data_IF_986564869293
#
_entry.id   IF_986564869293
#
_cell.length_a   1.000
_cell.length_b   1.000
_cell.length_c   1.000
_cell.angle_alpha   90.00
_cell.angle_beta   90.00
_cell.angle_gamma   90.00
#
_symmetry.space_group_name_H-M   'P 1'
#
loop_
_entity.id
_entity.type
_entity.pdbx_description
1 polymer ?
#
# COMPACT_ATOMS: atom_id res chain seq x y z
N UNK A 1 -2.00 22.39 48.63
CA UNK A 1 -1.91 22.08 47.31
C UNK A 1 -0.42 20.98 47.66
N UNK A 2 -1.35 19.49 47.88
CA UNK A 2 -0.88 18.54 48.10
C UNK A 2 -2.17 17.66 47.41
N UNK A 3 -2.15 17.18 46.42
CA UNK A 3 -3.23 16.16 46.70
C UNK A 3 -3.74 15.51 44.76
N UNK A 4 -2.85 15.78 44.03
CA UNK A 4 -3.44 15.94 42.58
C UNK A 4 -2.48 14.65 41.79
N UNK A 5 -1.30 14.21 42.08
CA UNK A 5 -0.55 13.04 41.96
C UNK A 5 -0.61 11.43 42.13
N UNK A 6 -2.02 11.31 43.12
CA UNK A 6 -2.16 9.61 43.09
C UNK A 6 -3.42 9.13 42.48
N UNK A 7 -4.27 10.25 42.03
CA UNK A 7 -5.33 9.67 41.04
C UNK A 7 -4.66 9.48 39.31
N UNK A 8 -3.93 10.18 39.16
CA UNK A 8 -3.27 9.96 37.59
C UNK A 8 -2.56 8.71 37.49
N UNK A 9 -1.60 8.09 38.90
CA UNK A 9 -1.20 6.85 38.33
C UNK A 9 -2.12 5.64 38.32
N UNK A 10 -3.02 5.54 39.20
CA UNK A 10 -4.32 4.40 39.27
C UNK A 10 -4.55 4.83 37.85
N UNK A 11 -5.01 5.80 37.71
CA UNK A 11 -5.87 5.91 35.86
C UNK A 11 -4.86 5.36 34.59
N UNK A 12 -3.59 5.61 34.81
CA UNK A 12 -2.49 5.19 33.87
C UNK A 12 -2.64 3.86 34.04
N UNK A 13 -3.09 2.84 34.69
CA UNK A 13 -2.58 1.77 35.18
C UNK A 13 -4.10 1.04 34.73
N UNK A 14 -5.38 1.37 34.72
CA UNK A 14 -6.36 1.16 34.20
C UNK A 14 -5.92 1.38 32.52
N UNK A 15 -5.79 2.66 32.20
CA UNK A 15 -5.83 2.82 30.90
C UNK A 15 -4.99 1.79 29.90
N UNK A 16 -4.08 0.71 30.31
CA UNK A 16 -3.63 0.12 29.77
C UNK A 16 -4.15 -1.21 29.01
N UNK A 17 -4.96 -1.53 29.80
CA UNK A 17 -6.04 -2.65 29.50
C UNK A 17 -6.65 -2.25 28.37
N UNK A 18 -7.61 -0.94 28.48
CA UNK A 18 -8.21 -0.62 27.34
C UNK A 18 -7.60 -0.19 25.58
N UNK A 19 -8.02 -0.32 25.14
CA UNK A 19 -7.66 0.09 23.78
C UNK A 19 -7.85 1.35 23.07
N UNK A 20 -6.66 1.60 22.57
CA UNK A 20 -6.86 3.13 21.76
C UNK A 20 -7.49 3.43 21.16
N UNK A 21 -8.63 2.78 20.48
CA UNK A 21 -9.89 3.48 19.97
C UNK A 21 -11.31 3.84 21.27
N UNK A 22 -11.30 2.79 22.52
CA UNK A 22 -12.04 2.87 23.13
C UNK A 22 -11.30 4.10 24.00
N UNK A 23 -10.06 4.24 24.62
CA UNK A 23 -9.57 5.66 25.44
C UNK A 23 -10.01 6.60 24.38
N UNK A 24 -10.20 6.86 23.20
CA UNK A 24 -10.47 7.81 22.67
C UNK A 24 -11.94 8.47 21.91
N UNK A 25 -12.35 7.00 21.90
CA UNK A 25 -13.91 7.99 21.46
C UNK A 25 -14.90 7.56 22.54
N UNK A 26 -14.48 6.54 23.24
CA UNK A 26 -15.08 5.95 24.86
C UNK A 26 -14.66 7.18 26.06
N UNK A 27 -13.93 6.90 26.20
CA UNK A 27 -13.24 7.35 27.79
C UNK A 27 -12.95 8.73 27.48
N UNK A 28 -12.35 9.40 26.67
CA UNK A 28 -12.35 10.53 26.91
C UNK A 28 -12.86 11.65 26.62
N UNK A 29 -14.35 11.54 26.45
CA UNK A 29 -15.73 12.67 26.33
C UNK A 29 -16.31 11.94 28.02
N UNK A 30 -15.83 11.07 28.66
CA UNK A 30 -16.79 10.79 29.96
C UNK A 30 -16.47 12.42 31.03
N UNK A 31 -14.95 12.59 31.01
CA UNK A 31 -15.47 13.45 31.69
C UNK A 31 -13.95 15.10 31.49
N UNK A 32 -13.62 16.24 31.80
CA UNK A 32 -12.97 17.03 31.38
C UNK A 32 -11.19 16.82 31.84
N UNK A 33 -11.40 15.59 33.12
CA UNK A 33 -9.85 15.51 34.04
C UNK A 33 -9.30 14.60 32.39
N UNK A 34 -10.21 13.40 32.02
CA UNK A 34 -9.52 12.31 31.31
C UNK A 34 -9.20 12.72 29.59
N UNK A 35 -10.23 14.03 29.22
CA UNK A 35 -10.09 14.76 28.29
C UNK A 35 -8.88 15.38 27.76
N UNK A 36 -8.53 16.19 28.66
CA UNK A 36 -7.53 16.66 29.03
C UNK A 36 -6.19 15.86 29.07
N UNK A 37 -5.81 14.94 29.79
CA UNK A 37 -4.56 13.96 30.47
C UNK A 37 -5.19 12.85 28.66
N UNK A 38 -6.10 12.76 27.74
CA UNK A 38 -5.98 11.80 26.52
C UNK A 38 -5.61 12.91 25.65
N UNK A 39 -5.32 13.95 25.26
CA UNK A 39 -4.76 15.15 24.81
C UNK A 39 -3.59 14.92 24.90
N UNK A 40 -2.54 14.60 26.08
CA UNK A 40 -1.33 14.68 26.20
C UNK A 40 -0.71 14.00 25.00
N UNK A 41 -0.10 14.19 24.29
CA UNK A 41 1.00 13.59 22.74
C UNK A 41 2.07 12.71 23.93
N UNK A 42 2.78 12.93 25.26
CA UNK A 42 3.36 12.00 25.51
C UNK A 42 2.84 10.86 26.44
N UNK A 43 1.44 11.01 26.32
CA UNK A 43 0.52 9.81 27.27
C UNK A 43 1.02 8.73 25.89
N UNK A 44 0.60 9.06 24.73
CA UNK A 44 0.50 8.36 23.51
C UNK A 44 1.91 7.52 22.66
N UNK A 45 2.79 8.84 23.01
CA UNK A 45 4.29 8.19 22.50
C UNK A 45 4.86 7.21 23.77
N UNK A 46 4.06 7.17 24.83
CA UNK A 46 5.27 6.52 25.73
C UNK A 46 4.51 4.95 25.16
N UNK A 47 2.65 5.15 24.94
CA UNK A 47 1.87 3.79 24.47
C UNK A 47 2.83 3.07 23.58
N UNK A 48 2.86 4.64 22.15
CA UNK A 48 3.06 3.18 21.00
C UNK A 48 4.78 2.55 21.69
N UNK A 49 5.50 3.21 22.73
CA UNK A 49 6.83 2.11 23.10
C UNK A 49 6.52 1.10 24.08
N UNK A 50 5.53 1.14 24.74
CA UNK A 50 5.70 0.54 25.93
C UNK A 50 4.50 -0.67 25.39
N UNK A 51 3.73 -0.49 25.17
CA UNK A 51 2.30 -1.25 24.70
C UNK A 51 2.42 -1.82 23.42
N UNK A 52 2.45 -1.19 22.38
CA UNK A 52 2.49 -1.66 20.92
C UNK A 52 4.24 -1.76 20.60
N UNK A 53 4.95 -1.56 21.84
CA UNK A 53 6.39 -1.91 21.40
C UNK A 53 7.41 -1.46 20.02
N UNK A 54 6.51 -0.08 19.78
CA UNK A 54 6.53 0.20 18.34
C UNK A 54 8.12 1.66 18.86
N UNK A 55 8.75 1.59 18.02
CA UNK A 55 10.24 2.40 18.34
C UNK A 55 10.24 3.45 17.04
N UNK A 56 9.75 4.45 17.15
CA UNK A 56 9.50 5.30 16.29
C UNK A 56 11.13 6.02 15.71
N UNK A 57 11.41 6.30 14.54
CA UNK A 57 12.58 7.18 13.95
C UNK A 57 12.38 8.38 14.76
N UNK A 58 13.80 9.16 14.61
CA UNK A 58 13.80 10.49 15.34
C UNK A 58 12.93 11.39 13.60
N UNK A 59 12.87 10.54 12.55
CA UNK A 59 12.24 11.00 11.26
C UNK A 59 11.32 11.36 11.58
N UNK A 60 10.41 10.13 11.55
CA UNK A 60 8.81 10.35 12.36
C UNK A 60 8.36 10.98 13.29
N UNK A 61 9.23 11.14 14.22
CA UNK A 61 8.60 11.55 15.18
C UNK A 61 9.02 13.51 15.21
N UNK A 62 9.88 13.76 14.09
CA UNK A 62 9.62 15.57 13.93
C UNK A 62 9.16 16.07 12.82
N UNK A 63 8.28 14.95 12.27
CA UNK A 63 8.13 14.83 11.16
C UNK A 63 6.81 16.09 11.10
N UNK A 64 6.25 17.16 10.45
CA UNK A 64 5.30 17.69 10.71
C UNK A 64 4.00 17.43 10.86
N UNK A 65 3.77 16.62 10.27
CA UNK A 65 2.17 15.24 9.88
C UNK A 65 2.17 14.05 11.03
N UNK A 66 3.43 14.38 11.66
CA UNK A 66 3.03 13.34 13.04
C UNK A 66 2.42 13.58 14.29
N UNK A 67 1.30 12.79 14.27
CA UNK A 67 -0.06 12.89 15.15
C UNK A 67 0.43 11.44 16.44
N UNK A 68 0.87 11.35 17.32
CA UNK A 68 0.72 10.38 18.43
C UNK A 68 -0.21 9.17 18.84
N UNK A 69 -1.35 10.17 18.58
CA UNK A 69 -2.77 9.77 18.73
C UNK A 69 -3.15 8.98 17.90
N UNK A 70 -3.18 9.52 16.85
CA UNK A 70 -3.35 8.83 15.39
C UNK A 70 -2.88 7.78 14.81
N UNK A 71 -1.21 7.75 15.23
CA UNK A 71 -0.46 6.71 15.06
C UNK A 71 -0.88 5.30 16.20
N UNK A 72 -1.22 5.39 17.57
CA UNK A 72 -1.21 4.75 18.30
C UNK A 72 -2.51 3.90 17.69
N UNK A 73 -3.81 4.65 16.94
CA UNK A 73 -5.29 4.29 17.37
C UNK A 73 -4.65 2.81 15.87
N UNK A 74 -4.11 3.89 14.32
CA UNK A 74 -3.71 2.93 13.45
C UNK A 74 -3.23 1.70 13.79
N UNK A 75 -1.81 2.08 14.70
CA UNK A 75 -0.44 0.53 15.21
C UNK A 75 -1.56 -0.27 15.65
N UNK A 76 -2.37 0.13 16.81
CA UNK A 76 -3.24 -0.79 17.47
C UNK A 76 -4.52 -1.83 16.99
N UNK A 77 -5.39 -1.15 15.49
CA UNK A 77 -6.20 -1.44 15.23
C UNK A 77 -5.53 -2.81 14.12
N UNK A 78 -4.34 -2.57 13.31
CA UNK A 78 -3.53 -3.35 12.93
C UNK A 78 -3.35 -4.32 13.46
N UNK A 79 -2.59 -4.13 14.52
CA UNK A 79 -2.61 -5.05 15.56
C UNK A 79 -3.53 -6.01 15.84
N UNK A 80 -4.72 -5.59 16.34
CA UNK A 80 -5.65 -6.17 16.48
C UNK A 80 -6.48 -6.95 15.20
N UNK A 81 -6.31 -6.44 13.76
CA UNK A 81 -6.82 -7.29 12.64
C UNK A 81 -5.92 -8.46 12.76
N UNK A 82 -4.81 -8.30 12.70
CA UNK A 82 -3.54 -9.30 12.24
C UNK A 82 -2.75 -10.08 12.94
N UNK A 83 -2.90 -9.92 14.82
CA UNK A 83 -2.55 -10.66 15.97
C UNK A 83 -3.63 -11.58 16.08
N UNK A 84 -3.51 -13.05 15.79
CA UNK A 84 -4.22 -13.91 16.39
C UNK A 84 -3.44 -14.62 17.78
N UNK A 85 -4.18 -14.80 19.08
CA UNK A 85 -3.67 -15.11 20.16
C UNK A 85 -3.63 -16.95 19.79
N UNK A 86 -2.24 -17.12 19.98
CA UNK A 86 -1.95 -18.96 19.65
C UNK A 86 -1.14 -19.26 18.79
N UNK A 87 -0.02 -18.10 18.38
CA UNK A 87 0.89 -19.13 17.10
C UNK A 87 0.18 -19.64 15.68
N UNK A 88 -1.04 -19.02 16.11
CA UNK A 88 -1.70 -19.61 14.56
C UNK A 88 -1.38 -18.68 13.11
N UNK A 89 -1.60 -19.02 12.00
CA UNK A 89 -1.61 -18.50 11.07
C UNK A 89 -2.74 -17.54 11.04
N UNK A 90 -2.39 -16.50 10.92
CA UNK A 90 -4.01 -16.06 10.23
C UNK A 90 -4.55 -16.71 8.66
N UNK A 91 -5.53 -17.17 9.25
CA UNK A 91 -6.50 -18.82 8.51
C UNK A 91 -6.41 -17.96 7.07
N UNK A 92 -6.21 -18.93 6.31
CA UNK A 92 -6.82 -18.23 4.64
C UNK A 92 -7.97 -18.42 4.62
N UNK A 93 -8.97 -18.92 5.68
CA UNK A 93 -10.26 -18.81 5.64
C UNK A 93 -11.08 -17.66 5.62
N UNK A 94 -10.32 -16.48 6.32
CA UNK A 94 -10.70 -15.34 6.06
C UNK A 94 -10.85 -14.77 5.07
N UNK A 95 -9.88 -15.25 3.92
CA UNK A 95 -9.74 -14.61 2.82
C UNK A 95 -10.89 -15.50 1.64
N UNK A 96 -11.58 -14.20 1.33
CA UNK A 96 -12.19 -15.14 -0.34
C UNK A 96 -11.88 -14.39 -1.03
N UNK A 97 -11.67 -15.80 -2.13
CA UNK A 97 -11.43 -16.54 -3.33
C UNK A 97 -12.41 -15.82 -4.71
N UNK A 98 -12.40 -15.25 -5.27
CA UNK A 98 -13.18 -14.96 -6.37
C UNK A 98 -12.69 -14.89 -7.21
N UNK A 99 -12.89 -16.63 -8.62
CA UNK A 99 -13.11 -16.51 -9.84
C UNK A 99 -13.00 -15.05 -10.99
N UNK A 100 -12.14 -14.37 -11.60
CA UNK A 100 -12.69 -13.45 -12.62
C UNK A 100 -11.72 -13.14 -14.07
N UNK A 101 -10.40 -13.76 -13.62
CA UNK A 101 -9.59 -13.97 -14.68
C UNK A 101 -8.81 -15.30 -15.39
N UNK A 102 -8.89 -15.63 -16.34
CA UNK A 102 -8.19 -16.57 -17.56
C UNK A 102 -6.64 -16.90 -17.22
N UNK A 103 -6.33 -15.87 -16.28
CA UNK A 103 -4.54 -15.81 -15.99
C UNK A 103 -4.23 -15.05 -15.05
N UNK A 104 -2.64 -15.08 -14.44
CA UNK A 104 -2.36 -14.02 -13.37
C UNK A 104 -2.86 -13.02 -13.37
N UNK A 105 -3.32 -12.62 -11.96
CA UNK A 105 -4.15 -10.93 -11.55
C UNK A 105 -2.70 -10.58 -11.43
N UNK A 106 -2.00 -9.76 -12.74
CA UNK A 106 -0.58 -8.98 -12.38
C UNK A 106 -0.79 -7.52 -11.58
N UNK A 107 -1.66 -7.05 -11.94
CA UNK A 107 -2.69 -5.64 -11.83
C UNK A 107 -4.10 -5.75 -10.65
N UNK A 108 -3.51 -5.31 -9.48
CA UNK A 108 -4.81 -5.01 -8.82
C UNK A 108 -4.63 -3.59 -7.73
N UNK A 109 -5.61 -2.89 -8.19
CA UNK A 109 -5.35 -1.75 -7.52
C UNK A 109 -7.14 -1.36 -6.51
N UNK A 110 -7.00 -0.86 -5.08
CA UNK A 110 -8.17 -0.52 -4.28
C UNK A 110 -8.10 0.70 -4.30
N UNK A 111 -9.41 1.78 -4.14
CA UNK A 111 -9.74 2.94 -4.71
C UNK A 111 -11.15 3.33 -4.50
N UNK A 112 -11.84 4.32 -3.62
CA UNK A 112 -12.62 4.80 -3.46
C UNK A 112 -13.24 5.94 -3.95
N UNK A 113 -14.05 5.98 -4.50
CA UNK A 113 -15.01 7.20 -5.17
C UNK A 113 -14.65 8.90 -3.93
N UNK A 114 -14.41 9.81 -4.53
CA UNK A 114 -14.22 11.11 -3.54
C UNK A 114 -15.26 11.04 -2.54
N UNK A 115 -16.01 10.75 -1.91
CA UNK A 115 -16.87 10.64 -1.24
C UNK A 115 -16.52 10.02 0.21
N UNK A 116 -15.77 8.80 -0.41
CA UNK A 116 -15.39 7.86 0.33
C UNK A 116 -16.32 6.82 0.77
N UNK A 117 -17.24 6.79 0.35
CA UNK A 117 -18.63 6.15 1.06
C UNK A 117 -18.67 4.51 0.14
N UNK A 118 -18.15 4.60 -1.03
CA UNK A 118 -17.88 3.35 -2.00
C UNK A 118 -16.30 3.03 -2.26
N UNK A 119 -16.59 1.58 -2.31
CA UNK A 119 -14.98 1.35 -2.06
C UNK A 119 -14.81 0.35 -3.57
N UNK A 120 -13.94 0.08 -3.99
CA UNK A 120 -13.66 -0.62 -5.79
C UNK A 120 -12.23 -1.20 -5.45
N UNK A 121 -12.51 -2.10 -6.18
CA UNK A 121 -11.11 -2.97 -6.52
C UNK A 121 -11.16 -2.84 -7.69
N UNK A 122 -10.22 -2.53 -8.69
CA UNK A 122 -10.12 -2.83 -10.24
C UNK A 122 -8.67 -4.04 -10.33
N UNK A 123 -8.97 -4.94 -11.33
CA UNK A 123 -8.39 -6.09 -11.51
C UNK A 123 -7.57 -6.45 -13.02
N UNK A 124 -6.56 -6.60 -13.09
CA UNK A 124 -6.15 -6.78 -14.72
C UNK A 124 -4.93 -7.94 -14.26
N UNK A 125 -5.26 -8.40 -15.94
CA UNK A 125 -4.28 -10.16 -15.65
C UNK A 125 -3.58 -10.07 -17.22
N UNK A 126 -3.26 -11.42 -16.97
CA UNK A 126 -2.23 -11.70 -18.43
C UNK A 126 -3.36 -12.48 -19.59
N UNK A 127 -4.86 -12.23 -19.03
CA UNK A 127 -5.96 -12.72 -20.09
C UNK A 127 -5.88 -11.29 -20.95
N UNK A 128 -5.51 -10.45 -20.26
CA UNK A 128 -5.60 -9.21 -20.95
C UNK A 128 -7.45 -8.07 -21.03
N UNK A 129 -8.06 -8.66 -19.50
CA UNK A 129 -9.55 -8.14 -19.26
C UNK A 129 -9.13 -7.42 -17.73
N UNK A 130 -9.74 -6.02 -18.21
CA UNK A 130 -9.74 -5.14 -16.71
C UNK A 130 -11.53 -5.74 -16.02
N UNK A 131 -11.22 -5.87 -14.54
CA UNK A 131 -12.63 -6.08 -13.90
C UNK A 131 -12.65 -5.19 -13.22
N UNK A 132 -13.68 -4.48 -13.09
CA UNK A 132 -14.45 -3.51 -12.08
C UNK A 132 -14.91 -4.55 -10.86
N UNK A 133 -14.82 -4.40 -9.45
CA UNK A 133 -15.71 -4.97 -8.55
C UNK A 133 -15.94 -3.71 -7.19
N UNK A 134 -17.20 -4.01 -7.24
CA UNK A 134 -18.21 -3.23 -6.10
C UNK A 134 -17.73 -3.78 -4.75
N UNK A 135 -17.13 -3.68 -4.05
CA UNK A 135 -16.23 -4.13 -2.33
C UNK A 135 -17.91 -4.09 -1.41
N UNK A 136 -18.79 -3.37 -1.26
CA UNK A 136 -20.05 -3.44 -1.15
C UNK A 136 -20.54 -4.22 -1.37
N UNK A 137 -21.65 -4.49 -2.75
CA UNK A 137 -21.94 -6.04 -3.38
C UNK A 137 -21.42 -7.26 -2.74
N UNK A 138 -19.56 -7.13 -3.15
CA UNK A 138 -19.19 -8.44 -2.65
C UNK A 138 -19.31 -8.39 -0.86
N UNK A 139 -19.50 -7.76 -0.31
CA UNK A 139 -19.55 -7.56 0.91
C UNK A 139 -21.42 -7.88 1.17
N UNK A 140 -22.24 -7.56 0.84
CA UNK A 140 -23.89 -7.93 1.26
C UNK A 140 -23.65 -9.55 0.71
N UNK A 141 -23.60 -9.37 -0.52
CA UNK A 141 -23.34 -11.23 -1.30
C UNK A 141 -22.97 -12.02 -0.01
N UNK A 142 -21.62 -11.65 0.31
CA UNK A 142 -20.67 -12.22 2.14
C UNK A 142 -22.11 -12.63 2.92
N UNK A 143 -22.35 -11.20 3.50
CA UNK A 143 -23.43 -11.42 4.59
C UNK A 143 -24.41 -12.31 4.54
N UNK A 144 -25.47 -12.11 3.05
CA UNK A 144 -26.96 -12.81 2.70
C UNK A 144 -26.38 -14.16 2.40
N UNK A 145 -25.81 -14.48 1.86
CA UNK A 145 -25.17 -15.18 1.15
C UNK A 145 -25.55 -15.56 -0.18
N UNK A 146 -26.48 -14.80 -0.68
CA UNK A 146 -26.96 -14.60 -2.15
C UNK A 146 -26.20 -14.49 -3.27
N UNK A 147 -25.90 -15.46 -3.53
CA UNK A 147 -25.03 -15.90 -4.95
C UNK A 147 -25.68 -14.76 -6.38
N UNK A 148 -27.05 -14.32 -6.48
CA UNK A 148 -27.18 -13.51 -7.13
C UNK A 148 -26.58 -12.16 -7.25
N UNK A 149 -26.22 -11.50 -6.08
CA UNK A 149 -25.84 -10.70 -6.15
C UNK A 149 -24.29 -10.75 -7.02
N UNK A 150 -23.87 -9.97 -7.64
CA UNK A 150 -22.42 -9.50 -9.36
C UNK A 150 -22.01 -8.27 -8.32
N UNK A 151 -20.93 -9.11 -7.83
CA UNK A 151 -19.97 -7.94 -7.18
C UNK A 151 -18.59 -6.95 -8.58
N UNK A 152 -18.98 -8.47 -9.51
CA UNK A 152 -17.95 -7.58 -10.89
C UNK A 152 -19.14 -6.67 -11.38
N UNK A 153 -18.96 -5.22 -11.78
CA UNK A 153 -19.92 -4.28 -12.26
C UNK A 153 -19.46 -3.81 -13.47
N UNK A 154 -18.71 -4.16 -13.72
CA UNK A 154 -18.06 -4.07 -15.43
C UNK A 154 -16.71 -5.12 -15.94
N UNK A 155 -16.89 -4.79 -16.98
CA UNK A 155 -15.10 -5.86 -17.57
C UNK A 155 -15.58 -5.15 -18.96
N UNK A 156 -14.19 -4.91 -19.01
CA UNK A 156 -13.23 -4.32 -20.74
C UNK A 156 -12.27 -5.76 -20.73
N UNK A 157 -12.71 -6.75 -21.59
CA UNK A 157 -12.09 -7.03 -22.40
C UNK A 157 -11.05 -6.31 -23.80
N UNK A 158 -9.95 -7.18 -24.10
CA UNK A 158 -8.87 -6.51 -24.68
C UNK A 158 -8.48 -5.57 -24.37
N UNK A 159 -8.53 -5.33 -23.37
CA UNK A 159 -8.17 -4.18 -22.70
C UNK A 159 -6.83 -3.62 -22.99
N UNK A 160 -5.87 -4.67 -23.48
CA UNK A 160 -4.59 -4.82 -23.68
C UNK A 160 -3.67 -5.58 -24.61
N UNK A 161 -3.03 -5.29 -25.23
CA UNK A 161 -2.54 -6.37 -26.57
C UNK A 161 -1.25 -7.10 -25.85
N UNK A 162 -1.20 -7.49 -24.86
CA UNK A 162 -0.68 -8.36 -23.59
C UNK A 162 -0.77 -8.10 -22.67
N UNK A 163 -0.32 -8.43 -21.34
CA UNK A 163 -0.37 -8.32 -19.73
C UNK A 163 -0.40 -7.27 -19.01
N UNK A 164 -1.59 -6.89 -18.65
CA UNK A 164 -1.79 -5.85 -17.82
C UNK A 164 -1.05 -5.94 -16.62
N UNK A 165 -0.11 -5.07 -15.89
CA UNK A 165 0.79 -5.07 -15.25
C UNK A 165 0.88 -4.11 -13.77
N UNK A 166 -0.12 -3.08 -13.97
CA UNK A 166 0.02 -2.23 -13.41
C UNK A 166 -1.59 -1.16 -13.23
N UNK A 167 -1.69 -0.65 -12.30
CA UNK A 167 -2.65 0.44 -12.18
C UNK A 167 -2.17 1.49 -11.31
N UNK A 168 -2.34 2.63 -12.06
CA UNK A 168 -2.42 4.35 -11.37
C UNK A 168 -3.87 4.93 -11.26
N UNK A 169 -3.78 5.26 -10.08
CA UNK A 169 -4.89 6.21 -10.20
C UNK A 169 -4.01 7.60 -10.18
N UNK A 170 -4.83 8.53 -10.64
CA UNK A 170 -4.42 9.86 -11.35
C UNK A 170 -5.53 11.01 -10.69
N UNK A 171 -6.90 10.59 -10.55
CA UNK A 171 -7.97 11.52 -10.49
C UNK A 171 -9.22 11.27 -9.62
N UNK A 172 -9.61 11.53 -8.57
CA UNK A 172 -10.96 11.44 -8.13
C UNK A 172 -11.57 12.29 -8.02
N UNK A 173 -13.09 12.28 -8.76
CA UNK A 173 -13.94 13.33 -9.10
C UNK A 173 -15.23 12.88 -8.99
N UNK A 174 -16.11 13.50 -8.04
CA UNK A 174 -17.30 12.64 -7.51
C UNK A 174 -17.08 11.28 -7.80
N UNK A 175 -18.14 10.74 -8.28
CA UNK A 175 -17.71 8.89 -8.87
C UNK A 175 -17.12 8.56 -9.94
N UNK A 176 -16.54 9.71 -10.19
CA UNK A 176 -15.19 9.59 -11.77
C UNK A 176 -14.02 9.86 -11.15
N UNK A 177 -13.45 8.01 -11.81
CA UNK A 177 -11.79 7.81 -11.65
C UNK A 177 -11.00 8.21 -12.79
N UNK A 178 -10.10 9.15 -12.71
CA UNK A 178 -9.43 8.84 -14.00
C UNK A 178 -7.89 8.07 -13.38
N UNK A 179 -7.81 6.67 -14.10
CA UNK A 179 -6.68 5.78 -14.24
C UNK A 179 -6.04 5.46 -15.29
N UNK A 180 -5.02 4.75 -15.24
CA UNK A 180 -3.44 4.52 -15.77
C UNK A 180 -3.64 2.87 -16.01
N UNK A 181 -3.63 2.34 -17.28
CA UNK A 181 -3.15 0.87 -16.90
C UNK A 181 -1.19 1.00 -17.83
N UNK A 182 -0.89 0.17 -17.55
CA UNK A 182 0.20 -0.21 -18.30
C UNK A 182 0.35 -1.73 -18.48
N UNK A 183 1.24 -2.14 -19.66
CA UNK A 183 1.53 -3.81 -20.06
C UNK A 183 3.10 -4.08 -20.47
N UNK A 184 3.03 -5.55 -20.68
CA UNK A 184 4.07 -5.94 -22.02
C UNK A 184 3.55 -5.31 -23.07
N UNK A 185 2.62 -4.90 -23.53
CA UNK A 185 2.11 -4.70 -25.04
C UNK A 185 3.08 -3.05 -24.89
N UNK A 186 3.63 -2.50 -24.33
CA UNK A 186 4.47 -1.26 -24.32
C UNK A 186 3.51 0.21 -24.50
N UNK A 187 2.20 -0.62 -23.75
CA UNK A 187 1.32 0.81 -24.08
C UNK A 187 0.54 0.80 -22.56
N UNK A 188 0.70 2.13 -22.37
CA UNK A 188 0.00 3.00 -20.84
C UNK A 188 -1.11 3.42 -21.95
N UNK A 189 -2.19 3.08 -21.09
CA UNK A 189 -4.08 3.07 -21.41
C UNK A 189 -4.45 4.11 -20.51
N UNK A 190 -5.30 4.94 -20.93
CA UNK A 190 -6.53 6.29 -19.83
C UNK A 190 -7.73 5.62 -19.61
N UNK A 191 -7.50 5.40 -18.71
CA UNK A 191 -9.46 4.65 -18.49
C UNK A 191 -10.01 5.63 -17.10
N UNK A 192 -11.34 5.81 -17.85
CA UNK A 192 -12.41 6.43 -17.26
C UNK A 192 -13.17 5.61 -16.06
N UNK A 193 -13.61 5.61 -14.92
CA UNK A 193 -14.04 4.55 -14.55
C UNK A 193 -15.02 5.08 -13.73
N UNK A 194 -16.44 5.00 -13.50
CA UNK A 194 -17.33 5.16 -13.01
C UNK A 194 -17.79 3.97 -12.03
N UNK A 195 -18.90 3.75 -11.52
CA UNK A 195 -19.51 2.83 -10.49
C UNK A 195 -20.28 1.67 -11.44
N UNK A 196 -20.52 2.09 -12.57
CA UNK A 196 -21.27 0.56 -13.40
C UNK A 196 -20.53 0.93 -14.74
N UNK A 197 -18.86 1.52 -14.70
CA UNK A 197 -18.23 1.06 -16.00
C UNK A 197 -16.67 2.02 -16.30
N UNK A 198 -16.08 1.08 -17.43
CA UNK A 198 -15.15 1.39 -17.55
C UNK A 198 -14.78 1.60 -19.26
N UNK A 199 -14.24 3.04 -19.02
CA UNK A 199 -14.06 3.93 -20.32
C UNK A 199 -12.78 4.14 -20.97
N UNK A 200 -12.32 3.58 -22.03
CA UNK A 200 -10.96 3.91 -22.89
C UNK A 200 -11.12 5.48 -23.22
N UNK A 201 -9.93 6.34 -22.91
CA UNK A 201 -10.05 7.56 -23.30
C UNK A 201 -8.65 7.92 -24.00
N UNK A 202 -8.01 7.05 -24.13
CA UNK A 202 -7.04 6.74 -25.08
C UNK A 202 -5.12 6.02 -24.63
N UNK A 203 -4.28 5.78 -25.58
CA UNK A 203 -4.03 5.24 -25.54
C UNK A 203 -1.94 5.89 -25.93
N UNK A 204 -1.34 5.74 -25.00
CA UNK A 204 0.15 6.40 -25.61
C UNK A 204 1.07 4.94 -25.65
N UNK A 205 1.86 4.21 -26.80
CA UNK A 205 2.36 3.24 -26.69
C UNK A 205 3.86 3.75 -27.11
N UNK A 206 4.85 2.88 -26.59
CA UNK A 206 6.68 3.38 -25.96
C UNK A 206 6.62 1.92 -26.78
N UNK A 207 8.63 2.13 -26.57
CA UNK A 207 9.28 1.44 -27.30
C UNK A 207 9.59 0.03 -26.85
N UNK A 208 9.27 -0.13 -25.54
CA UNK A 208 9.66 -0.82 -24.37
C UNK A 208 8.51 -1.30 -23.14
N UNK A 209 8.07 -2.32 -22.56
CA UNK A 209 7.20 -3.12 -22.17
C UNK A 209 7.38 -1.76 -20.64
N UNK A 210 5.92 -1.37 -19.94
CA UNK A 210 6.23 -0.91 -18.75
C UNK A 210 5.84 -1.32 -17.58
N UNK A 211 6.52 -1.45 -16.57
CA UNK A 211 6.43 -2.27 -15.50
C UNK A 211 6.18 -1.63 -14.27
N UNK A 212 6.10 -0.16 -14.27
CA UNK A 212 5.13 0.10 -12.97
C UNK A 212 4.92 2.00 -13.43
N UNK A 213 4.26 2.37 -12.79
CA UNK A 213 3.62 3.41 -12.73
C UNK A 213 3.56 4.11 -11.50
N UNK A 214 3.99 5.71 -11.61
CA UNK A 214 3.32 6.58 -10.61
C UNK A 214 2.58 8.10 -11.27
N UNK A 215 1.29 8.66 -10.61
CA UNK A 215 1.31 9.87 -11.40
C UNK A 215 1.02 10.75 -9.78
N UNK A 216 1.23 12.16 -10.50
CA UNK A 216 2.00 13.69 -9.42
C UNK A 216 1.20 14.53 -10.40
N UNK A 217 1.16 16.02 -10.01
CA UNK A 217 0.94 17.22 -10.32
C UNK A 217 0.45 17.16 -11.60
N UNK A 218 -0.31 16.51 -12.85
CA UNK A 218 -0.74 16.39 -13.85
C UNK A 218 0.23 15.65 -14.84
N UNK A 219 1.42 15.00 -13.95
CA UNK A 219 2.92 13.87 -14.61
C UNK A 219 2.24 12.81 -14.17
N UNK A 220 2.10 12.02 -15.74
CA UNK A 220 2.34 10.13 -15.42
C UNK A 220 4.11 10.14 -15.94
N UNK A 221 4.22 8.96 -14.33
CA UNK A 221 5.59 8.33 -14.87
C UNK A 221 5.81 6.95 -14.72
N UNK A 222 6.39 6.47 -15.91
CA UNK A 222 6.08 4.64 -16.29
C UNK A 222 7.40 4.25 -16.53
N UNK A 223 7.80 3.18 -15.66
CA UNK A 223 9.25 2.81 -15.65
C UNK A 223 9.09 1.63 -16.22
N UNK A 224 10.32 1.59 -17.42
CA UNK A 224 10.30 0.19 -18.37
C UNK A 224 11.15 -0.68 -18.26
N UNK A 225 11.70 -1.64 -18.93
CA UNK A 225 11.69 -3.01 -19.08
C UNK A 225 13.82 -2.75 -19.37
N UNK A 226 13.70 -1.56 -19.97
CA UNK A 226 15.30 -1.06 -20.51
C UNK A 226 15.87 -0.25 -19.70
N UNK A 227 15.17 0.35 -18.40
CA UNK A 227 16.02 1.10 -17.14
C UNK A 227 15.52 2.52 -17.69
N UNK A 228 14.80 3.07 -19.06
CA UNK A 228 13.73 4.19 -19.10
C UNK A 228 12.62 4.51 -18.09
N UNK A 229 12.40 6.21 -18.04
CA UNK A 229 11.20 6.48 -16.96
C UNK A 229 10.71 7.04 -18.68
N UNK A 230 9.87 6.91 -18.72
CA UNK A 230 8.67 7.91 -19.75
C UNK A 230 7.99 8.75 -18.69
N UNK A 231 7.97 9.80 -19.13
CA UNK A 231 6.91 11.36 -18.77
C UNK A 231 5.98 11.37 -19.43
N UNK A 232 4.64 11.85 -19.37
CA UNK A 232 3.58 11.90 -19.95
C UNK A 232 3.17 13.28 -19.18
N UNK A 233 2.79 14.22 -20.00
CA UNK A 233 1.99 15.70 -19.56
C UNK A 233 0.52 15.07 -19.64
N UNK A 234 0.06 15.11 -19.09
CA UNK A 234 -1.80 14.70 -18.41
C UNK A 234 -2.54 16.14 -19.00
N UNK A 235 -1.89 17.51 -19.01
CA UNK A 235 -2.76 18.45 -19.62
C UNK A 235 -2.85 19.09 -21.00
N UNK A 236 -2.11 18.54 -21.81
CA UNK A 236 -2.09 18.58 -23.04
C UNK A 236 -2.87 17.78 -23.92
N UNK A 237 -4.05 17.62 -24.83
CA UNK A 237 -4.58 17.38 -25.38
C UNK A 237 -3.55 16.30 -26.69
N UNK A 238 -2.53 16.97 -26.92
CA UNK A 238 -1.84 15.76 -27.23
C UNK A 238 -0.28 15.15 -26.37
N UNK A 239 -0.78 14.57 -26.07
CA UNK A 239 0.20 13.89 -24.40
C UNK A 239 1.43 14.24 -24.73
N UNK A 240 2.26 15.12 -24.30
CA UNK A 240 4.03 15.59 -24.53
C UNK A 240 4.39 14.15 -23.70
N UNK A 241 4.88 13.66 -24.23
CA UNK A 241 5.80 12.50 -23.76
C UNK A 241 7.36 12.77 -23.96
N UNK A 242 7.87 12.28 -23.05
CA UNK A 242 9.27 12.20 -22.43
C UNK A 242 9.89 11.31 -22.36
N UNK A 243 11.01 10.66 -22.52
CA UNK A 243 11.72 9.47 -22.53
C UNK A 243 12.99 9.91 -21.87
N UNK A 244 13.06 9.19 -20.86
CA UNK A 244 14.43 9.67 -19.80
C UNK A 244 15.32 8.32 -19.39
N UNK A 245 16.42 7.73 -19.60
CA UNK A 245 17.05 6.31 -19.35
C UNK A 245 17.62 7.15 -17.72
N UNK A 246 17.28 6.13 -16.88
CA UNK A 246 17.64 7.15 -15.40
C UNK A 246 18.63 5.44 -14.59
N UNK A 247 18.24 4.34 -15.23
CA UNK A 247 19.16 3.37 -14.83
C UNK A 247 19.56 2.46 -16.28
N UNK A 248 20.46 1.23 -15.80
CA UNK A 248 21.06 0.74 -16.42
C UNK A 248 20.10 -1.05 -16.43
N UNK A 249 19.10 -1.66 -15.60
CA UNK A 249 18.21 -2.70 -15.89
C UNK A 249 17.08 -2.14 -15.71
N UNK A 250 15.82 -3.07 -15.73
CA UNK A 250 14.83 -2.58 -15.49
C UNK A 250 14.02 -1.62 -14.58
N UNK A 251 13.34 -0.84 -14.22
CA UNK A 251 12.64 0.10 -13.55
C UNK A 251 11.28 -0.71 -13.09
N UNK A 252 11.63 -1.30 -11.51
CA UNK A 252 10.80 -2.58 -11.51
C UNK A 252 9.62 -1.49 -10.36
N UNK A 253 9.68 -0.11 -10.04
CA UNK A 253 8.55 0.45 -9.32
C UNK A 253 9.09 2.03 -9.16
N UNK A 254 7.72 2.97 -8.65
CA UNK A 254 8.25 4.35 -8.74
C UNK A 254 7.49 4.80 -7.65
N UNK A 255 7.96 5.93 -6.74
CA UNK A 255 7.23 6.69 -6.04
C UNK A 255 7.27 8.20 -6.45
N UNK A 256 6.32 8.65 -7.33
CA UNK A 256 6.29 10.21 -6.87
C UNK A 256 5.63 10.88 -6.21
N UNK A 257 6.17 11.47 -5.01
CA UNK A 257 5.23 12.37 -3.64
C UNK A 257 4.86 13.37 -4.24
N UNK A 258 3.57 13.96 -4.23
CA UNK A 258 3.47 15.23 -4.02
C UNK A 258 4.13 16.40 -3.28
N UNK A 259 4.50 16.00 -2.05
CA UNK A 259 5.24 16.88 -1.47
C UNK A 259 7.07 17.41 -1.43
N UNK A 260 7.41 16.71 -3.05
CA UNK A 260 8.64 17.18 -3.11
C UNK A 260 8.49 17.33 -4.43
N UNK A 261 9.81 17.59 -5.12
CA UNK A 261 10.04 17.88 -6.20
C UNK A 261 11.13 16.32 -6.56
N UNK A 262 11.22 15.66 -5.72
CA UNK A 262 12.23 14.44 -6.25
C UNK A 262 11.00 13.10 -6.67
N UNK A 263 11.70 12.60 -7.65
CA UNK A 263 11.24 10.77 -7.94
C UNK A 263 11.93 10.01 -7.26
N UNK A 264 11.51 8.69 -7.17
CA UNK A 264 12.10 7.55 -6.37
C UNK A 264 11.62 6.48 -7.01
N UNK A 265 12.74 5.80 -7.55
CA UNK A 265 12.72 4.43 -8.49
C UNK A 265 13.91 3.36 -7.69
N UNK A 266 13.20 2.20 -7.90
CA UNK A 266 14.20 0.77 -7.65
C UNK A 266 14.60 0.15 -9.47
N UNK A 267 15.56 -0.60 -9.33
CA UNK A 267 15.58 -1.16 -10.50
C UNK A 267 16.81 -2.72 -10.19
N UNK A 268 16.40 -2.80 -11.57
CA UNK A 268 17.23 -4.96 -11.77
C UNK A 268 18.81 -3.71 -11.68
N UNK A 269 18.86 -2.96 -11.70
CA UNK A 269 20.80 -2.73 -11.62
C UNK A 269 21.27 -2.15 -10.13
N UNK A 270 20.12 -2.42 -9.01
CA UNK A 270 20.76 -3.03 -8.18
C UNK A 270 20.59 -1.54 -6.87
N UNK A 271 19.76 -0.89 -7.79
CA UNK A 271 19.78 0.77 -7.24
C UNK A 271 18.19 1.00 -6.84
N UNK A 272 18.34 1.23 -5.39
CA UNK A 272 16.57 2.66 -5.09
C UNK A 272 17.93 4.25 -5.20
N UNK A 273 17.02 4.83 -6.34
CA UNK A 273 17.62 5.96 -6.89
C UNK A 273 16.47 6.86 -6.67
N UNK A 274 17.31 8.34 -6.09
CA UNK A 274 16.22 9.53 -6.12
C UNK A 274 16.80 10.49 -6.97
N UNK A 275 15.75 11.02 -7.63
CA UNK A 275 15.82 11.92 -9.36
C UNK A 275 15.12 12.84 -9.06
N UNK A 276 16.07 14.16 -9.32
CA UNK A 276 15.58 15.44 -9.37
C UNK A 276 14.63 15.57 -10.86
N UNK A 277 12.60 16.05 -10.34
CA UNK A 277 11.67 15.89 -11.64
C UNK A 277 11.92 16.76 -12.41
N UNK A 278 13.06 17.89 -11.92
CA UNK A 278 12.68 19.41 -12.73
C UNK A 278 14.44 18.80 -14.05
N UNK A 279 15.06 18.67 -13.80
CA UNK A 279 16.01 17.86 -14.38
C UNK A 279 16.74 16.81 -15.12
N UNK A 280 15.52 15.56 -14.15
CA UNK A 280 16.22 14.11 -14.81
C UNK A 280 17.53 13.97 -14.12
N UNK A 281 17.94 14.13 -12.87
CA UNK A 281 19.36 13.57 -12.85
C UNK A 281 19.13 13.15 -11.54
N UNK A 282 20.13 11.73 -11.50
CA UNK A 282 19.88 11.25 -10.29
C UNK A 282 20.87 11.85 -8.67
N UNK A 283 20.46 12.30 -8.09
CA UNK A 283 20.82 13.12 -6.72
C UNK A 283 21.73 11.88 -5.76
N UNK A 284 20.30 10.80 -5.68
CA UNK A 284 21.43 9.90 -4.67
C UNK A 284 20.69 8.84 -5.25
N UNK A 285 21.56 7.37 -4.29
CA UNK A 285 21.45 6.16 -5.04
C UNK A 285 21.94 5.87 -3.83
N UNK A 286 21.33 4.76 -3.74
CA UNK A 286 21.57 3.10 -2.23
C UNK A 286 21.51 1.90 -2.66
N UNK A 287 22.70 1.50 -2.98
CA UNK A 287 22.94 0.27 -3.40
C UNK A 287 22.84 -1.00 -2.79
N UNK A 288 22.34 -2.46 -3.63
CA UNK A 288 22.19 -3.16 -2.51
C UNK A 288 23.16 -3.57 -2.07
N UNK A 289 23.12 -4.27 -0.77
CA UNK A 289 24.73 -4.70 0.19
C UNK A 289 24.98 -5.52 -0.31
N UNK A 290 26.31 -5.55 -0.78
CA UNK A 290 27.40 -7.08 -1.66
C UNK A 290 26.83 -6.96 -2.96
N UNK A 291 25.86 -6.21 -3.56
CA UNK A 291 26.08 -6.47 -5.40
C UNK A 291 25.11 -7.75 -5.74
N UNK A 292 24.47 -8.08 -4.46
CA UNK A 292 23.48 -9.27 -5.06
C UNK A 292 22.40 -8.98 -4.97
N UNK A 293 21.32 -9.04 -5.90
CA UNK A 293 20.49 -9.35 -6.23
C UNK A 293 19.70 -7.61 -6.71
N UNK A 294 18.20 -7.12 -6.13
CA UNK A 294 18.09 -6.48 -6.92
C UNK A 294 16.92 -5.43 -5.85
N UNK A 295 16.20 -4.76 -6.14
CA UNK A 295 15.21 -4.38 -5.30
C UNK A 295 14.05 -3.85 -6.07
N UNK A 296 13.09 -4.94 -5.38
CA UNK A 296 11.64 -5.32 -6.19
C UNK A 296 10.61 -4.29 -5.75
N UNK A 297 10.55 -3.37 -4.86
CA UNK A 297 9.49 -2.62 -4.36
C UNK A 297 9.35 -1.62 -3.75
N UNK A 298 9.13 -0.73 -3.45
CA UNK A 298 9.43 0.69 -2.42
C UNK A 298 7.83 0.85 -1.71
N UNK A 299 7.97 1.52 -1.00
CA UNK A 299 6.62 2.01 -0.43
C UNK A 299 7.15 3.10 0.42
N UNK A 300 6.79 4.23 0.61
CA UNK A 300 6.86 5.28 1.41
C UNK A 300 5.53 6.09 2.12
N UNK A 301 6.35 6.45 3.22
CA UNK A 301 5.26 7.49 3.95
C UNK A 301 6.01 8.66 4.88
N UNK A 302 5.41 9.76 4.62
CA UNK A 302 6.24 11.09 5.32
C UNK A 302 7.43 11.29 5.06
N UNK A 303 8.97 10.85 5.75
CA UNK A 303 9.93 10.99 5.38
C UNK A 303 10.80 9.38 5.56
N UNK A 304 9.94 8.17 5.55
CA UNK A 304 10.38 7.11 5.43
C UNK A 304 10.05 6.19 3.72
N UNK A 305 10.80 5.80 3.55
CA UNK A 305 11.58 4.88 2.23
C UNK A 305 11.74 3.19 3.20
N UNK A 306 10.74 2.42 2.71
CA UNK A 306 11.12 1.15 2.58
C UNK A 306 11.36 0.55 1.40
N UNK A 307 11.89 -0.52 1.21
CA UNK A 307 12.71 -0.91 -0.31
C UNK A 307 12.75 -2.26 0.12
N UNK A 308 12.06 -3.15 -0.51
CA UNK A 308 12.32 -4.81 -0.99
C UNK A 308 13.18 -5.41 -1.43
N UNK A 309 13.53 -6.06 -1.52
CA UNK A 309 15.11 -6.96 -1.95
C UNK A 309 14.20 -8.09 -2.86
N UNK A 310 14.77 -8.81 -3.93
CA UNK A 310 14.41 -9.80 -4.56
C UNK A 310 14.98 -11.08 -3.52
N UNK A 311 15.95 -10.82 -2.40
CA UNK A 311 16.71 -12.01 -2.00
C UNK A 311 15.42 -11.79 -0.83
N UNK A 312 14.25 -11.62 -0.35
CA UNK A 312 13.05 -11.62 0.46
C UNK A 312 13.26 -10.53 1.69
N UNK A 313 14.95 -9.99 2.14
CA UNK A 313 14.86 -8.84 2.95
C UNK A 313 14.11 -7.79 3.03
N UNK A 314 14.04 -6.29 4.16
CA UNK A 314 13.87 -5.14 3.32
C UNK A 314 14.56 -4.54 4.36
N UNK A 315 14.30 -2.79 3.99
CA UNK A 315 15.29 -2.17 4.10
C UNK A 315 14.49 -0.68 4.69
N UNK A 316 14.67 0.05 5.29
CA UNK A 316 13.90 1.61 5.52
C UNK A 316 15.16 2.79 5.64
N UNK A 317 14.85 3.29 4.91
CA UNK A 317 15.59 4.57 4.03
C UNK A 317 15.08 5.76 4.58
N UNK A 318 15.86 7.12 4.83
CA UNK A 318 15.42 8.08 4.71
C UNK A 318 14.87 8.95 3.44
N UNK A 319 13.71 9.47 3.18
CA UNK A 319 13.61 10.08 1.29
C UNK A 319 14.59 11.08 1.11
N UNK A 320 15.14 11.69 2.04
CA UNK A 320 15.80 12.87 1.97
C UNK A 320 17.09 12.79 1.10
N UNK A 321 17.96 11.56 1.30
CA UNK A 321 19.30 11.00 1.15
C UNK A 321 19.70 9.94 0.76
N UNK A 322 18.64 8.64 1.25
CA UNK A 322 18.31 7.12 0.68
C UNK A 322 19.25 6.69 1.75
N UNK A 323 19.81 7.32 2.78
CA UNK A 323 20.71 6.66 3.58
C UNK A 323 19.83 5.79 5.16
N UNK A 324 20.39 4.42 4.77
CA UNK A 324 19.42 3.27 5.37
C UNK A 324 19.35 3.45 7.09
N UNK A 325 17.97 3.80 7.79
CA UNK A 325 17.59 4.09 9.46
C UNK A 325 17.77 2.58 9.53
N UNK A 326 17.44 1.77 9.05
CA UNK A 326 17.08 -0.08 9.38
C UNK A 326 17.96 -0.67 8.83
N UNK A 327 19.04 -1.09 9.74
CA UNK A 327 19.78 -2.20 8.40
C UNK A 327 18.98 -3.52 7.82
N UNK A 328 19.47 -3.78 6.80
CA UNK A 328 18.58 -5.40 6.13
C UNK A 328 18.23 -6.09 7.13
N UNK A 329 16.96 -6.64 7.16
CA UNK A 329 16.12 -7.11 8.05
C UNK A 329 15.19 -8.39 7.33
N UNK A 330 15.87 -9.29 7.26
CA UNK A 330 15.62 -10.67 6.61
C UNK A 330 14.39 -11.53 7.69
N UNK A 331 13.12 -10.98 6.97
CA UNK A 331 12.20 -12.01 7.52
C UNK A 331 12.32 -13.48 7.27
N UNK A 332 11.82 -14.22 8.27
CA UNK A 332 11.99 -15.41 8.56
C UNK A 332 10.60 -16.11 7.08
N UNK A 333 10.62 -15.64 6.23
CA UNK A 333 10.44 -15.95 5.30
C UNK A 333 10.98 -17.04 4.56
N UNK A 334 9.85 -18.88 3.85
CA UNK A 334 10.40 -19.54 3.43
C UNK A 334 11.35 -18.95 2.03
N UNK A 335 12.60 -19.54 1.33
CA UNK A 335 13.10 -19.25 0.62
C UNK A 335 12.59 -18.86 -0.44
N UNK A 336 11.73 -17.95 -0.96
CA UNK A 336 11.37 -17.76 -1.96
C UNK A 336 10.89 -16.28 -2.31
N UNK A 337 10.71 -15.64 -3.82
CA UNK A 337 10.95 -14.06 -3.90
C UNK A 337 10.22 -13.72 -3.67
N UNK A 338 9.79 -12.85 -2.45
CA UNK A 338 8.76 -11.58 -2.28
C UNK A 338 9.14 -10.98 -3.45
N UNK A 339 7.89 -9.66 -3.65
CA UNK A 339 7.95 -9.19 -4.71
C UNK A 339 7.12 -7.72 -4.19
N UNK A 340 6.89 -7.47 -3.15
CA UNK A 340 6.19 -6.01 -3.15
C UNK A 340 6.08 -6.16 -1.03
N UNK A 341 6.28 -4.63 -1.15
CA UNK A 341 6.17 -3.86 0.06
C UNK A 341 5.15 -2.98 0.23
N UNK A 342 4.53 -2.69 1.55
CA UNK A 342 3.27 -2.19 1.43
C UNK A 342 3.56 -1.21 3.19
N UNK A 343 3.92 -0.09 2.82
CA UNK A 343 4.35 1.07 3.97
C UNK A 343 2.81 1.62 4.60
N UNK A 344 1.67 1.36 5.65
CA UNK A 344 0.55 1.58 5.96
C UNK A 344 0.84 2.98 7.44
N UNK A 345 0.04 3.20 7.90
CA UNK A 345 0.51 3.80 9.29
C UNK A 345 0.36 3.02 10.42
N UNK A 346 -0.12 2.40 10.22
CA UNK A 346 -0.58 1.30 11.50
C UNK A 346 0.58 0.17 11.44
N UNK A 347 0.67 -0.46 9.79
CA UNK A 347 1.59 -1.44 9.66
C UNK A 347 2.45 -1.73 8.35
N UNK A 348 3.09 -2.40 8.41
CA UNK A 348 4.08 -3.10 7.24
C UNK A 348 3.49 -4.18 6.39
N UNK A 349 3.25 -4.15 5.25
CA UNK A 349 2.52 -5.54 4.72
C UNK A 349 4.00 -6.07 3.67
N UNK A 350 4.15 -7.34 3.34
CA UNK A 350 5.60 -8.00 2.80
C UNK A 350 4.57 -9.02 2.54
N UNK A 351 4.45 -9.23 0.84
CA UNK A 351 4.21 -9.74 0.17
C UNK A 351 5.22 -11.08 -0.23
N UNK A 352 5.33 -12.51 0.30
CA UNK A 352 6.05 -13.37 -0.33
C UNK A 352 5.34 -13.92 -1.25
N UNK A 353 6.04 -15.30 -1.47
CA UNK A 353 5.21 -16.09 -2.91
C UNK A 353 3.46 -16.78 -2.91
N UNK A 354 3.76 -16.88 -0.95
CA UNK A 354 1.88 -17.70 -1.08
C UNK A 354 1.70 -16.88 0.22
N UNK A 355 2.34 -16.17 0.75
CA UNK A 355 1.99 -15.33 2.00
C UNK A 355 1.92 -14.22 2.46
N UNK A 356 1.13 -13.31 3.23
CA UNK A 356 1.86 -12.04 3.32
C UNK A 356 2.02 -11.72 4.74
N UNK A 357 2.86 -11.29 5.09
CA UNK A 357 3.33 -10.92 6.71
C UNK A 357 3.08 -9.50 6.84
N UNK A 358 2.90 -9.81 8.13
CA UNK A 358 2.57 -8.18 8.80
C UNK A 358 3.25 -7.84 10.15
N UNK A 359 4.06 -6.73 10.04
CA UNK A 359 5.03 -5.94 10.27
C UNK A 359 4.47 -4.85 10.92
N UNK A 360 4.99 -4.59 12.39
CA UNK A 360 5.27 -3.34 13.37
C UNK A 360 6.00 -2.36 12.00
N UNK A 361 5.27 -0.99 12.65
CA UNK A 361 6.31 -0.23 11.98
C UNK A 361 7.23 0.68 12.83
N UNK A 362 8.25 1.62 12.41
CA UNK A 362 9.21 1.97 13.17
C UNK A 362 10.75 1.49 12.61
N UNK A 363 11.76 1.21 13.84
CA UNK A 363 12.87 1.41 13.28
C UNK A 363 13.36 -0.14 14.04
N UNK A 364 12.62 -1.06 14.97
CA UNK A 364 12.57 -2.43 14.83
C UNK A 364 11.49 -2.83 14.55
N UNK A 365 10.92 -3.49 12.95
CA UNK A 365 9.62 -4.07 12.98
C UNK A 365 9.81 -5.53 13.52
N UNK A 366 8.70 -5.97 14.05
CA UNK A 366 8.59 -7.33 14.70
C UNK A 366 7.32 -7.83 13.93
N UNK A 367 7.65 -9.06 13.82
CA UNK A 367 6.21 -10.22 12.86
C UNK A 367 5.03 -9.58 14.09
N UNK A 368 4.03 -9.00 13.44
CA UNK A 368 2.34 -9.27 14.11
C UNK A 368 1.58 -10.38 14.06
N UNK A 369 1.75 -11.12 12.53
CA UNK A 369 0.84 -11.99 12.22
C UNK A 369 1.93 -12.47 10.66
N UNK A 370 1.14 -13.62 10.46
CA UNK A 370 1.14 -14.14 9.07
C UNK A 370 -0.19 -14.95 8.26
N UNK A 371 -0.15 -14.52 7.04
CA UNK A 371 -1.26 -15.52 6.88
C UNK A 371 -1.09 -16.97 6.59
N UNK A 372 -2.04 -18.27 6.59
CA UNK A 372 -1.37 -19.11 5.80
C UNK A 372 -1.33 -19.39 4.80
N UNK A 373 -0.64 -20.59 4.20
CA UNK A 373 0.31 -20.88 3.02
C UNK A 373 -1.49 -20.81 2.03
N UNK A 374 -1.34 -19.75 0.87
CA UNK A 374 -2.44 -19.70 0.00
C UNK A 374 -1.99 -21.16 -1.30
N UNK A 375 -2.66 -21.29 -2.05
CA UNK A 375 -2.62 -22.64 -2.75
C UNK A 375 -2.04 -22.24 -3.83
N UNK A 376 -2.09 -20.91 -4.63
CA UNK A 376 -1.22 -20.29 -5.60
C UNK A 376 -0.60 -19.35 -5.30
N UNK A 377 0.37 -18.58 -6.30
CA UNK A 377 1.39 -17.91 -6.14
C UNK A 377 0.55 -16.60 -5.91
N UNK A 378 1.04 -15.44 -5.06
CA UNK A 378 0.64 -14.20 -4.97
C UNK A 378 1.00 -13.67 -6.30
N UNK A 379 0.21 -12.52 -6.66
CA UNK A 379 1.69 -11.42 -7.93
C UNK A 379 1.23 -10.31 -7.29
N UNK A 380 0.52 -9.55 -7.11
CA UNK A 380 0.48 -7.95 -6.27
C UNK A 380 -0.73 -8.04 -4.84
N UNK A 381 -0.74 -7.12 -4.44
CA UNK A 381 -1.24 -6.85 -3.39
C UNK A 381 -1.61 -5.04 -3.32
N UNK A 382 -2.62 -4.80 -2.95
CA UNK A 382 -3.10 -3.17 -2.32
C UNK A 382 -4.12 -3.69 -1.11
N UNK A 383 -3.60 -2.82 -0.20
CA UNK A 383 -4.63 -2.79 1.11
C UNK A 383 -5.19 -1.26 1.36
N UNK A 384 -6.02 -1.14 1.79
CA UNK A 384 -6.83 0.36 1.68
C UNK A 384 -8.04 0.12 2.66
N UNK A 385 -8.18 1.04 3.68
CA UNK A 385 -9.44 0.88 4.40
C UNK A 385 -9.82 -0.73 5.25
N UNK A 386 -8.66 -0.95 5.44
CA UNK A 386 -8.95 -2.43 6.41
C UNK A 386 -9.22 -3.86 5.21
N UNK A 387 -9.22 -3.04 3.78
CA UNK A 387 -9.94 -4.24 2.61
C UNK A 387 -8.46 -4.28 2.45
N UNK A 388 -8.18 -5.84 2.60
CA UNK A 388 -6.82 -6.56 1.41
C UNK A 388 -7.64 -7.05 0.14
N UNK A 389 -6.57 -6.96 -1.52
CA UNK A 389 -6.69 -7.67 -2.27
C UNK A 389 -5.60 -8.12 -2.93
N UNK A 390 -5.28 -9.47 -2.96
CA UNK A 390 -4.12 -9.81 -3.36
C UNK A 390 -4.78 -10.91 -4.96
N UNK A 391 -3.81 -10.59 -6.20
CA UNK A 391 -4.26 -10.98 -7.27
C UNK A 391 -2.99 -12.20 -7.24
N UNK A 392 -4.15 -13.65 -8.05
CA UNK A 392 -3.51 -14.97 -7.53
C UNK A 392 -2.50 -15.01 -8.76
N UNK A 393 -2.24 -15.92 -9.02
CA UNK A 393 -1.38 -16.89 -10.45
C UNK A 393 -2.53 -17.93 -10.65
N UNK A 394 -3.56 -18.24 -10.17
CA UNK A 394 -4.66 -18.64 -10.93
C UNK A 394 -5.65 -18.35 -11.07
N UNK A 395 -5.30 -16.86 -11.53
CA UNK A 395 -6.65 -16.09 -12.01
C UNK A 395 -7.67 -15.54 -11.21
N UNK A 396 -7.88 -15.82 -9.77
CA UNK A 396 -8.66 -15.63 -8.99
C UNK A 396 -8.39 -13.81 -7.77
N UNK A 397 -8.92 -13.93 -7.78
CA UNK A 397 -8.21 -12.53 -6.51
C UNK A 397 -8.86 -12.92 -5.18
N UNK A 398 -8.21 -12.75 -4.22
CA UNK A 398 -8.63 -12.95 -2.65
C UNK A 398 -8.69 -11.70 -2.08
N UNK A 399 -10.15 -11.49 -1.67
CA UNK A 399 -9.89 -10.34 -0.48
C UNK A 399 -10.29 -10.46 0.88
N UNK A 400 -10.19 -9.74 1.64
CA UNK A 400 -10.09 -9.89 2.95
C UNK A 400 -10.43 -8.45 3.66
N UNK A 401 -11.58 -8.83 4.39
CA UNK A 401 -12.22 -7.70 4.93
C UNK A 401 -12.02 -7.80 6.20
N UNK A 402 -11.26 -6.95 7.16
CA UNK A 402 -11.00 -6.53 8.38
C UNK A 402 -12.39 -6.21 9.36
N UNK A 403 -13.24 -5.37 9.11
CA UNK A 403 -14.94 -4.89 9.81
C UNK A 403 -15.74 -5.58 8.97
N UNK A 404 -16.41 -6.58 8.89
CA UNK A 404 -17.19 -7.15 8.28
C UNK A 404 -18.81 -6.88 8.72
N UNK A 405 -18.63 -6.04 9.88
CA UNK A 405 -19.64 -5.59 10.71
C UNK A 405 -19.39 -3.75 11.29
N UNK A 406 -18.63 -3.04 10.84
CA UNK A 406 -18.83 -1.89 11.00
C UNK A 406 -18.73 -0.74 9.71
N UNK A 407 -19.11 -0.06 8.99
CA UNK A 407 -18.98 0.73 7.91
C UNK A 407 -18.51 1.68 8.37
N UNK A 408 -17.74 2.39 9.90
CA UNK A 408 -17.88 3.88 10.06
C UNK A 408 -15.76 3.77 10.09
N UNK A 409 -15.20 4.20 9.21
CA UNK A 409 -13.80 4.77 9.53
C UNK A 409 -13.05 5.65 8.53
N UNK A 410 -12.88 6.85 8.11
CA UNK A 410 -12.45 7.89 7.66
C UNK A 410 -10.74 7.55 6.97
N UNK A 411 -10.81 8.14 5.86
CA UNK A 411 -9.94 8.29 5.29
C UNK A 411 -8.93 9.20 5.43
#
# INVERSE_FOLDING_TARGET
>A
MKGRNYSSFHVLQTCVGVSARDLWDNVRPVNTDLNEFLHNDHYWTNRLKTISRVHLSKLEKHHPSFDPIRKSLFVEREYRRWSRKGNSDVPNDDFIARPCHDGTVDAVKLFSNFAGDKRFCITGARDHKIALWDLSKMQEMIETGDNSIKPIVAEKREAHDGWIWQFCVESTRGDIVNMFSCGWDKSVRNWRVTPTGITELGITVGEHAHLCMSADRNLLYSGTMKGGVRIIDLRATERRVRDVVLHRGAVLDIIAPSSTDYLYTTSEDGTVAMHDRRNWKRIHASRMPNGDGYFSSISMRDNILMAHSSKGWFTCMDKTNLRRIIMPYTPNIESDKSRQILLKEGALFVKGEREVHVYTTGKQPYLIGKTGRFDSVMARMDYAGGVMALGSGSGEVLFYFADRHSYDEFF
#
